data_IF_560916481563
#
_entry.id   IF_560916481563
#
_cell.length_a   1.000
_cell.length_b   1.000
_cell.length_c   1.000
_cell.angle_alpha   90.00
_cell.angle_beta   90.00
_cell.angle_gamma   90.00
#
_symmetry.space_group_name_H-M   'P 1'
#
loop_
_entity.id
_entity.type
_entity.pdbx_description
1 polymer ?
#
# COMPACT_ATOMS: atom_id res chain seq x y z
N UNK A 1 19.59 -18.29 7.98
CA UNK A 1 19.07 -17.71 7.38
C UNK A 1 17.52 -17.87 7.47
N UNK A 2 17.19 -16.34 8.50
CA UNK A 2 15.75 -16.20 9.13
C UNK A 2 14.94 -15.86 7.90
N UNK A 3 13.42 -16.92 8.08
CA UNK A 3 12.89 -16.79 7.16
C UNK A 3 12.08 -15.69 6.65
N UNK A 4 11.91 -15.39 6.13
CA UNK A 4 11.39 -13.52 5.63
C UNK A 4 9.88 -13.93 6.16
N UNK A 5 9.45 -12.73 7.25
CA UNK A 5 8.34 -12.18 7.75
C UNK A 5 6.87 -13.03 6.96
N UNK A 6 6.09 -13.86 7.63
CA UNK A 6 5.19 -14.29 7.11
C UNK A 6 3.52 -13.15 7.63
N UNK A 7 2.81 -12.63 6.97
CA UNK A 7 1.92 -11.77 6.98
C UNK A 7 0.51 -12.44 6.89
N UNK A 8 -0.27 -12.89 8.00
CA UNK A 8 -1.77 -12.78 7.50
C UNK A 8 -2.99 -12.16 8.50
N UNK A 9 -4.08 -12.00 7.57
CA UNK A 9 -5.37 -11.68 7.75
C UNK A 9 -6.21 -12.60 8.95
N UNK A 10 -6.48 -11.40 9.55
CA UNK A 10 -7.86 -11.91 11.10
C UNK A 10 -8.57 -10.62 11.12
N UNK A 11 -9.34 -11.27 11.84
CA UNK A 11 -10.81 -10.47 12.32
C UNK A 11 -10.55 -10.55 13.44
N UNK A 12 -11.04 -9.24 14.24
CA UNK A 12 -11.36 -9.12 15.62
C UNK A 12 -12.23 -9.65 16.07
N UNK A 13 -12.22 -10.14 17.20
CA UNK A 13 -13.93 -10.72 17.89
C UNK A 13 -13.58 -9.33 18.69
N UNK A 14 -12.69 -9.18 20.15
CA UNK A 14 -13.17 -8.03 21.03
C UNK A 14 -11.61 -7.02 20.78
N UNK A 15 -12.16 -6.04 20.88
CA UNK A 15 -10.81 -4.69 20.71
C UNK A 15 -11.44 -3.54 21.57
N UNK A 16 -10.86 -3.08 22.49
CA UNK A 16 -11.04 -1.64 23.09
C UNK A 16 -11.08 -0.90 21.76
N UNK A 17 -10.19 -0.78 20.95
CA UNK A 17 -9.96 0.33 19.90
C UNK A 17 -10.61 0.17 18.77
N UNK A 18 -11.39 -1.04 18.43
CA UNK A 18 -11.74 -1.61 17.06
C UNK A 18 -12.68 -1.82 16.68
N UNK A 19 -13.85 -1.57 15.88
CA UNK A 19 -15.14 -2.64 15.71
C UNK A 19 -14.93 -3.79 15.75
N UNK A 20 -15.65 -5.00 16.45
CA UNK A 20 -15.86 -6.33 15.87
C UNK A 20 -15.84 -6.51 14.73
N UNK A 21 -15.49 -7.50 13.98
CA UNK A 21 -15.63 -7.80 12.70
C UNK A 21 -14.25 -7.35 12.25
N UNK A 22 -13.35 -6.15 12.19
CA UNK A 22 -12.66 -5.44 11.61
C UNK A 22 -11.26 -6.80 11.11
N UNK A 23 -11.17 -6.63 10.29
CA UNK A 23 -9.96 -7.26 9.52
C UNK A 23 -8.58 -6.50 9.44
N UNK A 24 -7.58 -7.02 10.09
CA UNK A 24 -6.29 -6.46 9.87
C UNK A 24 -5.25 -7.76 9.32
N UNK A 25 -4.10 -7.35 8.35
CA UNK A 25 -3.28 -8.37 8.38
C UNK A 25 -2.54 -7.71 9.60
N UNK A 26 -1.86 -8.34 9.79
CA UNK A 26 -0.70 -9.13 10.83
C UNK A 26 0.71 -10.01 10.54
N UNK A 27 1.94 -9.44 11.38
CA UNK A 27 2.83 -10.86 11.16
C UNK A 27 2.34 -11.98 11.69
N UNK A 28 2.53 -13.13 11.45
CA UNK A 28 1.82 -14.39 11.57
C UNK A 28 3.19 -14.90 12.79
N UNK A 29 3.54 -14.06 13.79
CA UNK A 29 4.45 -14.75 14.74
C UNK A 29 3.61 -13.82 16.14
N UNK A 30 3.45 -15.30 16.62
CA UNK A 30 2.75 -15.33 18.01
C UNK A 30 3.83 -15.09 18.74
N UNK A 31 3.84 -13.62 19.75
CA UNK A 31 4.59 -13.30 20.48
C UNK A 31 3.93 -13.37 21.83
N UNK A 32 5.10 -13.26 23.32
CA UNK A 32 3.86 -13.62 24.67
C UNK A 32 4.17 -11.82 25.03
N UNK A 33 3.47 -11.73 25.65
CA UNK A 33 2.82 -9.85 25.88
C UNK A 33 4.14 -9.53 26.64
N UNK A 34 5.41 -10.41 27.50
CA UNK A 34 6.28 -9.94 28.45
C UNK A 34 7.77 -9.81 27.35
N UNK A 35 7.58 -10.01 25.91
CA UNK A 35 8.31 -10.23 25.20
C UNK A 35 8.72 -9.09 23.94
N UNK A 36 6.73 -7.78 24.74
CA UNK A 36 7.12 -6.69 23.82
C UNK A 36 7.97 -5.81 24.69
N UNK A 37 9.50 -5.10 23.71
CA UNK A 37 10.23 -4.64 23.87
C UNK A 37 9.37 -2.61 24.85
N UNK A 38 10.62 -2.29 25.32
CA UNK A 38 10.13 -0.67 26.31
C UNK A 38 10.78 -0.07 25.06
N UNK A 39 11.55 -0.22 23.59
CA UNK A 39 11.11 0.62 22.51
C UNK A 39 10.03 1.01 21.82
N UNK A 40 8.81 0.14 22.44
CA UNK A 40 7.51 0.96 21.80
C UNK A 40 7.13 2.39 22.48
N UNK A 41 7.75 2.96 22.55
CA UNK A 41 7.59 4.30 23.40
C UNK A 41 6.45 4.50 24.60
N UNK A 42 6.25 3.99 24.92
CA UNK A 42 6.00 4.30 26.77
C UNK A 42 6.87 3.29 28.09
N UNK A 43 6.63 3.59 28.80
CA UNK A 43 6.64 3.29 30.62
C UNK A 43 5.42 2.33 30.35
N UNK A 44 5.70 1.17 30.04
CA UNK A 44 4.40 0.36 30.66
C UNK A 44 3.04 0.78 31.91
N UNK A 45 2.39 1.08 31.37
CA UNK A 45 1.13 0.67 32.37
C UNK A 45 0.99 -0.68 32.24
N UNK A 46 1.84 -0.73 33.78
CA UNK A 46 2.08 -2.72 34.59
C UNK A 46 0.94 -3.56 33.66
N UNK A 47 1.46 -4.08 32.78
CA UNK A 47 1.13 -5.45 32.23
C UNK A 47 0.72 -6.43 33.56
N UNK A 48 -0.39 -6.77 34.27
CA UNK A 48 -0.89 -7.22 35.56
C UNK A 48 0.22 -8.13 35.31
N UNK A 49 0.97 -8.96 36.64
CA UNK A 49 1.52 -10.35 36.13
C UNK A 49 0.54 -11.39 36.16
N UNK A 50 -0.85 -11.77 36.00
CA UNK A 50 -1.81 -12.77 35.01
C UNK A 50 -1.33 -12.87 34.03
N UNK A 51 -1.11 -11.71 32.51
CA UNK A 51 -1.41 -11.49 31.66
C UNK A 51 0.00 -11.57 30.93
N UNK A 52 0.97 -11.96 32.00
CA UNK A 52 2.41 -12.63 31.38
C UNK A 52 2.40 -13.81 30.58
N UNK A 53 1.09 -14.29 30.81
CA UNK A 53 1.36 -15.23 30.27
C UNK A 53 0.45 -15.54 29.05
N UNK A 54 -0.45 -14.86 28.55
CA UNK A 54 -0.73 -14.37 27.41
C UNK A 54 0.00 -14.22 26.09
N UNK A 55 -0.21 -14.98 25.48
CA UNK A 55 0.06 -14.86 23.81
C UNK A 55 -0.78 -14.50 22.82
N UNK A 56 0.24 -13.47 21.50
CA UNK A 56 -0.98 -12.99 21.04
C UNK A 56 0.04 -12.04 19.64
N UNK A 57 -0.28 -11.32 19.15
CA UNK A 57 0.27 -10.42 17.93
C UNK A 57 0.71 -9.26 18.37
N UNK A 58 2.05 -8.71 17.63
CA UNK A 58 1.56 -7.16 17.17
C UNK A 58 1.02 -6.56 16.56
N UNK A 59 0.79 -5.30 17.15
CA UNK A 59 0.14 -4.45 17.05
C UNK A 59 0.84 -3.18 15.95
N UNK A 60 1.46 -2.83 15.19
CA UNK A 60 2.21 -1.57 15.00
C UNK A 60 1.35 -0.02 15.43
N UNK A 61 -0.30 0.00 15.21
CA UNK A 61 -1.25 0.55 15.68
C UNK A 61 -1.99 0.46 16.49
N UNK A 62 -2.72 0.57 17.48
CA UNK A 62 -4.29 0.01 17.91
C UNK A 62 -5.09 1.23 17.99
N UNK A 63 -5.22 1.92 17.22
CA UNK A 63 -6.44 2.46 16.58
C UNK A 63 -6.52 4.15 17.26
N UNK A 64 -5.51 4.22 17.82
CA UNK A 64 -5.19 5.52 18.71
C UNK A 64 -3.55 6.43 18.46
N UNK A 65 -2.83 5.74 17.38
CA UNK A 65 -1.52 6.22 17.02
C UNK A 65 -0.51 5.40 17.97
N UNK A 66 -0.70 4.79 18.98
CA UNK A 66 0.07 4.08 19.91
C UNK A 66 0.54 2.46 19.38
N UNK A 67 1.38 2.10 19.05
CA UNK A 67 1.91 0.52 18.87
C UNK A 67 1.27 -0.52 20.43
N UNK A 68 0.57 -1.60 20.01
CA UNK A 68 -0.18 -2.38 21.39
C UNK A 68 0.05 -3.80 20.51
N UNK A 69 -0.97 -4.75 21.05
CA UNK A 69 -0.64 -5.80 21.47
C UNK A 69 -2.16 -6.77 21.22
N UNK A 70 -2.40 -7.27 20.48
CA UNK A 70 -3.83 -8.23 20.77
C UNK A 70 -3.75 -9.73 21.13
N UNK A 71 -4.18 -10.24 22.03
CA UNK A 71 -4.58 -11.23 22.37
C UNK A 71 -4.77 -12.55 21.46
N UNK A 72 -4.16 -13.34 21.39
CA UNK A 72 -4.58 -15.14 19.95
C UNK A 72 -5.96 -15.10 19.88
N UNK A 73 -6.64 -15.03 21.11
CA UNK A 73 -7.99 -15.53 21.45
C UNK A 73 -8.94 -14.61 21.21
N UNK A 74 -8.90 -13.25 21.17
CA UNK A 74 -9.28 -12.01 20.57
C UNK A 74 -9.41 -12.22 19.18
N UNK A 75 -8.57 -12.90 18.47
CA UNK A 75 -8.46 -12.90 16.80
C UNK A 75 -8.89 -14.50 16.33
N UNK A 76 -9.55 -14.00 15.24
CA UNK A 76 -10.20 -15.11 13.93
C UNK A 76 -9.02 -15.29 12.37
N UNK A 77 -7.93 -16.56 12.38
CA UNK A 77 -7.47 -16.35 11.30
C UNK A 77 -8.38 -16.48 10.27
N UNK A 78 -8.00 -15.68 9.04
CA UNK A 78 -8.60 -15.05 8.16
C UNK A 78 -8.08 -15.82 6.77
N UNK A 79 -8.89 -17.26 6.18
CA UNK A 79 -8.18 -17.35 5.08
C UNK A 79 -7.95 -15.57 4.00
N UNK A 80 -6.97 -15.51 2.98
CA UNK A 80 -6.89 -14.73 2.09
C UNK A 80 -7.86 -14.58 0.77
N UNK A 81 -8.41 -13.29 1.00
CA UNK A 81 -9.22 -13.32 0.04
C UNK A 81 -8.87 -13.09 -1.24
N UNK A 82 -9.52 -13.55 -2.30
CA UNK A 82 -9.23 -14.15 -4.07
C UNK A 82 -9.46 -12.55 -4.38
N UNK A 83 -10.60 -12.03 -3.78
CA UNK A 83 -11.21 -10.75 -4.45
C UNK A 83 -9.78 -9.11 -4.38
N UNK A 84 -9.71 -8.91 -5.44
CA UNK A 84 -9.19 -7.00 -5.84
C UNK A 84 -9.73 -6.18 -5.14
N UNK A 85 -8.85 -5.98 -4.06
CA UNK A 85 -9.59 -4.83 -3.45
C UNK A 85 -8.96 -3.09 -3.56
N UNK A 86 -10.02 -2.55 -4.51
CA UNK A 86 -9.14 -1.55 -4.87
C UNK A 86 -8.79 -0.85 -3.79
N UNK A 87 -7.09 -0.20 -4.15
CA UNK A 87 -6.65 0.41 -2.64
C UNK A 87 -7.48 1.56 -2.32
N UNK A 88 -8.16 2.21 -3.41
CA UNK A 88 -8.83 3.62 -3.33
C UNK A 88 -9.99 4.21 -2.64
N UNK A 89 -10.32 2.46 -2.22
CA UNK A 89 -12.16 1.94 -1.39
C UNK A 89 -12.10 2.02 0.12
N UNK A 90 -10.54 1.26 0.40
CA UNK A 90 -10.31 1.22 1.66
C UNK A 90 -10.54 2.37 2.22
N UNK A 91 -11.12 2.32 3.54
CA UNK A 91 -11.19 3.34 4.63
C UNK A 91 -9.87 3.48 5.34
N UNK A 92 -10.23 4.92 5.70
CA UNK A 92 -8.69 5.26 6.10
C UNK A 92 -9.14 5.96 7.70
N UNK A 93 -8.38 5.61 8.86
CA UNK A 93 -8.75 6.96 9.84
C UNK A 93 -7.50 6.72 10.32
N UNK A 94 -6.79 8.46 10.57
CA UNK A 94 -5.91 9.13 10.83
C UNK A 94 -5.68 8.74 12.57
N UNK A 95 -4.93 8.38 13.28
CA UNK A 95 -4.86 8.01 14.44
C UNK A 95 -3.78 8.64 15.20
N UNK A 96 -2.94 9.28 14.75
CA UNK A 96 -1.62 9.71 15.52
C UNK A 96 -1.43 11.42 14.26
N UNK A 97 -1.20 12.04 15.44
CA UNK A 97 -0.41 13.94 14.77
C UNK A 97 0.31 14.43 15.69
N UNK A 98 1.43 14.20 15.29
CA UNK A 98 2.41 15.09 16.24
C UNK A 98 3.84 16.07 15.10
N UNK A 99 4.06 17.09 15.89
CA UNK A 99 5.09 17.89 15.42
C UNK A 99 6.35 17.42 16.16
N UNK A 100 7.66 16.58 15.67
CA UNK A 100 8.57 16.76 16.51
C UNK A 100 9.71 17.71 15.87
N UNK A 101 11.30 17.30 16.67
CA UNK A 101 12.33 18.40 16.33
C UNK A 101 13.37 17.72 16.26
N UNK A 102 14.03 17.39 14.89
CA UNK A 102 16.25 16.90 14.37
C UNK A 102 16.87 17.32 15.56
N UNK A 103 16.26 18.32 16.34
CA UNK A 103 17.51 19.30 17.31
C UNK A 103 17.27 18.75 18.36
N UNK A 104 15.82 18.87 18.85
CA UNK A 104 15.54 18.11 20.11
C UNK A 104 14.49 16.82 20.21
N UNK A 105 15.06 15.98 20.40
CA UNK A 105 14.51 14.66 20.37
C UNK A 105 13.34 14.75 21.36
N UNK A 106 13.56 15.56 22.85
CA UNK A 106 11.83 15.47 23.56
C UNK A 106 11.46 16.66 23.02
N UNK A 107 10.82 17.27 21.85
CA UNK A 107 10.08 18.34 21.47
C UNK A 107 8.86 16.99 20.56
N UNK A 108 7.70 17.37 21.49
CA UNK A 108 6.88 17.08 20.89
C UNK A 108 6.02 17.97 21.19
N UNK A 109 4.96 18.33 20.09
CA UNK A 109 4.28 19.39 20.19
C UNK A 109 2.86 18.84 19.33
N UNK A 110 1.96 19.80 19.40
CA UNK A 110 0.51 19.76 18.73
C UNK A 110 0.68 19.94 17.73
N UNK A 111 -0.16 19.38 16.19
CA UNK A 111 -0.25 19.72 14.97
C UNK A 111 -0.84 21.26 14.89
N UNK A 112 -1.82 21.72 15.56
CA UNK A 112 -2.52 23.26 16.15
C UNK A 112 -1.25 24.40 15.85
N UNK A 113 -0.38 24.15 17.03
CA UNK A 113 0.47 25.42 17.09
C UNK A 113 1.37 25.43 16.07
N UNK A 114 1.21 24.50 14.81
CA UNK A 114 1.68 25.28 13.58
C UNK A 114 0.76 25.27 12.61
N UNK A 115 -0.65 25.40 12.94
CA UNK A 115 -1.67 26.15 12.33
C UNK A 115 -2.45 24.75 11.83
N UNK A 116 -1.76 23.44 11.95
CA UNK A 116 -2.67 22.52 11.21
C UNK A 116 -3.44 22.18 11.81
N UNK A 117 -4.77 22.34 11.50
CA UNK A 117 -5.95 22.75 12.27
C UNK A 117 -6.80 20.90 11.30
N UNK A 118 -6.79 19.99 11.78
CA UNK A 118 -7.36 18.75 11.14
C UNK A 118 -7.23 18.41 10.48
N UNK A 119 -6.77 17.36 9.67
CA UNK A 119 -6.23 16.30 8.85
C UNK A 119 -7.61 15.86 8.61
N UNK A 120 -7.59 16.12 7.21
CA UNK A 120 -9.30 15.19 6.61
C UNK A 120 -9.10 14.12 5.64
N UNK A 121 -9.64 13.55 4.60
CA UNK A 121 -9.90 12.41 4.16
C UNK A 121 -11.01 13.16 3.19
N UNK A 122 -9.84 13.47 1.86
CA UNK A 122 -11.03 13.82 0.56
C UNK A 122 -11.10 12.82 -0.18
N UNK A 123 -11.87 12.30 -0.16
CA UNK A 123 -12.16 10.64 -1.57
C UNK A 123 -13.32 10.96 -2.62
N UNK A 124 -13.55 10.22 -3.36
CA UNK A 124 -14.07 10.33 -4.01
C UNK A 124 -13.74 8.59 -5.30
N UNK A 125 -14.85 8.75 -6.20
CA UNK A 125 -14.16 7.74 -7.53
C UNK A 125 -12.72 7.76 -7.59
N UNK A 126 -12.04 8.41 -7.99
CA UNK A 126 -11.26 8.66 -8.54
C UNK A 126 -10.09 9.05 -7.59
N UNK A 127 -9.74 9.39 -6.14
CA UNK A 127 -8.69 9.72 -5.79
C UNK A 127 -9.18 9.12 -4.12
N UNK A 128 -8.14 8.99 -3.53
CA UNK A 128 -8.04 9.26 -2.12
C UNK A 128 -6.79 9.77 -1.60
N UNK A 129 -7.32 11.06 -0.38
CA UNK A 129 -5.85 11.54 0.06
C UNK A 129 -6.17 12.25 1.24
N UNK A 130 -4.98 12.44 2.03
CA UNK A 130 -5.19 12.88 3.30
C UNK A 130 -4.85 14.21 2.97
N UNK A 131 -5.92 15.16 3.59
CA UNK A 131 -5.55 17.36 3.45
C UNK A 131 -5.48 17.63 4.27
N UNK A 132 -4.18 18.57 4.19
CA UNK A 132 -3.30 19.04 5.42
C UNK A 132 -3.40 20.09 4.98
N UNK A 133 -4.67 21.24 5.65
CA UNK A 133 -4.60 22.58 5.58
C UNK A 133 -3.41 22.91 6.26
N UNK A 134 -2.77 24.33 5.08
CA UNK A 134 -1.55 25.16 5.72
C UNK A 134 -1.92 26.36 5.75
N UNK A 135 -1.24 26.96 6.89
CA UNK A 135 -1.85 28.16 7.17
C UNK A 135 -0.73 29.33 5.99
N UNK A 136 -1.23 30.34 5.98
CA UNK A 136 -0.48 31.15 4.94
C UNK A 136 0.79 31.16 4.70
N UNK A 137 1.65 31.14 6.12
CA UNK A 137 3.03 31.38 6.68
C UNK A 137 3.61 29.74 6.83
N UNK A 138 2.88 29.04 6.54
CA UNK A 138 3.53 27.71 6.42
C UNK A 138 5.33 27.51 5.99
N UNK A 139 6.03 26.74 7.15
CA UNK A 139 7.30 26.65 6.89
C UNK A 139 7.24 25.69 5.34
N UNK A 140 8.23 25.71 4.59
CA UNK A 140 8.16 25.19 3.21
C UNK A 140 8.60 23.97 3.26
N UNK A 141 7.90 23.06 2.94
CA UNK A 141 7.73 21.10 2.92
C UNK A 141 8.73 20.88 2.36
N UNK A 142 10.00 20.14 2.77
CA UNK A 142 11.35 20.02 1.98
C UNK A 142 10.49 18.58 1.66
N UNK A 143 10.54 17.16 2.66
CA UNK A 143 10.61 15.96 1.84
C UNK A 143 8.82 15.32 2.70
N UNK A 144 8.38 14.56 1.96
CA UNK A 144 7.71 13.67 2.64
C UNK A 144 8.05 12.18 2.09
N UNK A 145 8.08 11.36 3.42
CA UNK A 145 8.45 10.14 3.43
C UNK A 145 6.72 9.03 3.55
N UNK A 146 6.33 8.16 3.25
CA UNK A 146 5.46 7.38 3.40
C UNK A 146 5.82 6.40 3.70
N UNK A 147 5.74 5.51 4.72
CA UNK A 147 6.18 3.86 5.48
C UNK A 147 5.48 3.26 5.57
N UNK A 148 5.59 1.38 5.37
CA UNK A 148 4.25 0.92 5.97
C UNK A 148 5.03 0.33 6.89
N UNK A 149 4.51 0.47 8.31
CA UNK A 149 5.61 -0.16 9.32
C UNK A 149 5.33 -1.26 10.04
N UNK A 150 4.16 -2.12 9.44
CA UNK A 150 4.22 -3.51 9.66
C UNK A 150 5.14 -4.04 8.90
N UNK A 151 5.61 -3.59 7.47
CA UNK A 151 6.68 -4.56 6.89
C UNK A 151 7.63 -3.84 6.39
N UNK A 152 7.78 -3.03 7.13
CA UNK A 152 9.47 -2.20 7.69
C UNK A 152 10.05 -1.35 5.96
N UNK A 153 8.93 -1.21 5.07
CA UNK A 153 9.47 -0.71 3.77
C UNK A 153 8.67 0.95 3.64
N UNK A 154 9.22 1.43 2.58
CA UNK A 154 9.66 2.67 2.13
C UNK A 154 8.33 2.87 1.32
N UNK A 155 7.20 2.93 1.34
CA UNK A 155 6.07 2.77 0.14
C UNK A 155 6.28 4.27 -0.61
N UNK A 156 6.28 5.50 -0.48
CA UNK A 156 6.57 6.71 -1.39
C UNK A 156 7.72 7.31 -0.65
N UNK A 157 8.41 8.61 -1.65
CA UNK A 157 9.28 9.48 -1.32
C UNK A 157 8.83 10.54 -2.05
N UNK A 158 8.90 11.80 -1.41
CA UNK A 158 9.01 12.89 -2.43
C UNK A 158 9.74 13.85 -1.76
N UNK A 159 10.28 14.56 -3.06
CA UNK A 159 11.22 15.72 -2.47
C UNK A 159 10.37 17.09 -3.42
N UNK A 160 10.35 18.24 -2.20
CA UNK A 160 9.69 19.58 -2.56
C UNK A 160 8.34 19.01 -3.37
N UNK A 161 7.45 18.45 -2.32
CA UNK A 161 6.09 18.49 -3.07
C UNK A 161 5.89 19.63 -3.48
N UNK A 162 4.68 19.58 -3.97
CA UNK A 162 3.83 20.49 -4.60
C UNK A 162 2.14 20.34 -3.67
N UNK A 163 1.82 21.85 -3.64
CA UNK A 163 0.93 22.38 -2.93
C UNK A 163 -0.40 22.66 -3.88
N UNK A 164 -1.52 21.73 -2.90
CA UNK A 164 -2.87 22.45 -4.34
C UNK A 164 -3.51 23.52 -3.13
N UNK A 165 -4.51 24.41 -4.02
CA UNK A 165 -5.32 25.17 -3.31
C UNK A 165 -6.68 24.86 -4.03
N UNK A 166 -6.95 24.91 -2.31
CA UNK A 166 -8.51 24.75 -2.00
C UNK A 166 -9.16 25.87 -1.63
N UNK A 167 -10.43 25.77 -1.49
CA UNK A 167 -11.63 26.64 -1.38
C UNK A 167 -11.16 27.60 0.53
N UNK A 168 -10.54 26.85 0.80
CA UNK A 168 -9.87 27.08 2.96
C UNK A 168 -8.76 27.79 2.56
N UNK A 169 -8.27 27.57 1.38
CA UNK A 169 -6.82 28.21 1.30
C UNK A 169 -5.58 27.05 0.76
N UNK A 170 -4.29 26.82 1.30
CA UNK A 170 -3.07 26.07 0.82
C UNK A 170 -3.06 24.49 1.32
N UNK A 171 -3.06 23.88 0.82
CA UNK A 171 -2.87 22.40 0.99
C UNK A 171 -1.71 21.24 0.64
N UNK A 172 -1.67 20.86 1.88
CA UNK A 172 -0.76 19.15 1.47
C UNK A 172 -1.71 18.58 1.16
N UNK A 173 -1.09 17.84 -0.03
CA UNK A 173 -2.17 16.90 -0.52
C UNK A 173 -1.70 15.54 -0.47
N UNK A 174 -1.50 14.58 0.35
CA UNK A 174 -0.88 13.05 0.21
C UNK A 174 -1.76 12.12 -0.49
N UNK A 175 -1.62 11.97 -1.83
CA UNK A 175 -2.01 10.78 -2.58
C UNK A 175 -2.14 9.79 -1.59
N UNK A 176 -3.24 8.55 -1.25
CA UNK A 176 -3.14 7.27 -1.01
C UNK A 176 -3.84 6.03 -1.23
N UNK A 177 -4.35 6.64 -2.64
CA UNK A 177 -5.04 5.79 -3.40
C UNK A 177 -4.75 4.53 -3.60
N UNK A 178 -3.34 4.44 -3.87
CA UNK A 178 -2.51 3.78 -4.29
C UNK A 178 -1.93 2.66 -3.65
N UNK A 179 -2.49 2.71 -1.83
CA UNK A 179 -1.64 2.68 -0.95
C UNK A 179 -2.66 0.97 -0.68
N UNK A 180 -2.70 -0.39 0.04
CA UNK A 180 -3.17 -0.81 0.12
C UNK A 180 -3.59 -0.62 1.87
N UNK A 181 -4.31 -1.80 1.78
CA UNK A 181 -4.62 -1.59 3.73
C UNK A 181 -3.52 -2.04 4.48
N UNK A 182 -3.50 -1.87 5.58
CA UNK A 182 -2.48 -1.79 6.36
C UNK A 182 -1.91 -0.22 7.45
N UNK A 183 -1.26 -0.35 8.10
CA UNK A 183 -0.21 0.40 8.55
C UNK A 183 0.43 1.31 8.30
N UNK A 184 0.96 3.05 8.22
CA UNK A 184 1.57 4.05 7.69
C UNK A 184 1.66 4.96 8.47
N UNK A 185 2.93 5.12 8.52
CA UNK A 185 3.17 6.51 9.29
C UNK A 185 4.07 7.58 7.83
N UNK A 186 3.37 8.62 7.99
CA UNK A 186 4.06 9.57 6.70
C UNK A 186 5.03 10.45 8.00
N UNK A 187 6.33 11.46 7.73
CA UNK A 187 6.76 12.14 7.99
C UNK A 187 6.97 13.25 6.75
N UNK A 188 6.39 14.47 7.57
CA UNK A 188 6.40 15.62 6.46
C UNK A 188 7.49 16.05 7.06
N UNK A 189 9.10 16.42 6.26
CA UNK A 189 10.05 17.71 6.87
C UNK A 189 9.48 19.24 6.50
N UNK A 190 9.54 20.08 7.55
CA UNK A 190 9.69 21.15 7.50
C UNK A 190 11.37 22.01 7.34
N UNK A 191 11.34 23.39 6.28
CA UNK A 191 12.50 23.78 7.01
C UNK A 191 12.60 24.59 8.30
N UNK A 192 13.89 24.21 8.72
CA UNK A 192 14.21 24.25 10.32
C UNK A 192 14.68 22.76 10.82
N UNK A 193 14.61 22.05 10.40
CA UNK A 193 14.57 20.93 11.33
C UNK A 193 13.47 20.13 12.05
N UNK A 194 12.32 20.48 11.91
CA UNK A 194 10.77 20.20 12.39
C UNK A 194 10.63 18.82 11.63
N UNK A 195 9.86 18.15 11.48
CA UNK A 195 8.51 17.81 11.10
C UNK A 195 7.48 17.20 11.43
N UNK A 196 6.82 16.70 10.76
CA UNK A 196 4.75 16.28 10.80
C UNK A 196 4.99 14.82 10.75
N UNK A 197 4.54 14.34 12.13
CA UNK A 197 4.75 13.15 12.02
C UNK A 197 2.93 12.44 12.25
N UNK A 198 2.81 11.72 10.79
CA UNK A 198 1.18 11.60 11.05
C UNK A 198 1.18 9.93 10.75
N UNK A 199 0.14 9.21 11.66
CA UNK A 199 0.27 7.74 11.40
C UNK A 199 -1.78 7.60 10.55
N UNK A 200 -1.84 6.55 10.33
CA UNK A 200 -3.06 6.28 9.84
C UNK A 200 -3.01 4.62 9.82
N UNK A 201 -4.20 4.28 9.51
CA UNK A 201 -4.39 2.89 9.35
C UNK A 201 -5.50 2.49 8.28
N UNK A 202 -5.26 1.88 6.95
CA UNK A 202 -6.20 1.81 6.15
C UNK A 202 -6.51 0.30 6.16
N UNK A 203 -7.75 0.22 6.00
CA UNK A 203 -8.74 -0.85 6.72
C UNK A 203 -9.02 -1.61 5.69
N UNK A 204 -9.41 -2.94 5.36
CA UNK A 204 -10.29 -3.81 4.27
C UNK A 204 -11.90 -3.45 4.81
N UNK A 205 -12.36 -3.14 3.11
CA UNK A 205 -13.56 -2.50 3.14
C UNK A 205 -14.87 -3.48 4.18
N UNK A 206 -15.67 -2.85 4.61
CA UNK A 206 -16.84 -3.21 5.95
C UNK A 206 -17.60 -4.26 4.82
N UNK A 207 -17.43 -4.36 3.60
CA UNK A 207 -18.28 -5.12 2.98
C UNK A 207 -17.64 -6.89 3.45
N UNK A 208 -16.36 -6.85 3.70
CA UNK A 208 -15.64 -8.30 3.98
C UNK A 208 -16.61 -8.93 5.60
N UNK A 209 -17.46 -7.65 6.54
CA UNK A 209 -17.65 -8.32 8.02
C UNK A 209 -18.89 -9.03 7.52
N UNK A 210 -19.50 -9.73 5.99
CA UNK A 210 -20.30 -10.75 5.86
C UNK A 210 -19.54 -11.92 6.40
N UNK A 211 -18.68 -12.28 6.11
CA UNK A 211 -17.39 -12.91 6.19
C UNK A 211 -17.08 -13.61 8.03
N UNK A 212 -17.42 -12.51 8.55
CA UNK A 212 -16.72 -12.30 9.97
C UNK A 212 -18.40 -13.35 10.72
N UNK A 213 -19.44 -12.55 10.17
CA UNK A 213 -20.34 -12.71 11.15
C UNK A 213 -20.57 -14.73 10.64
N UNK A 214 -20.41 -15.22 9.32
CA UNK A 214 -20.43 -16.64 8.60
C UNK A 214 -19.78 -17.50 9.71
N UNK A 215 -18.63 -16.79 10.34
CA UNK A 215 -17.36 -17.47 10.97
C UNK A 215 -17.97 -17.65 12.46
N UNK A 216 -18.16 -16.55 12.61
CA UNK A 216 -19.15 -16.13 13.88
C UNK A 216 -20.29 -17.49 14.74
N UNK A 217 -21.22 -18.26 13.19
CA UNK A 217 -22.58 -18.24 13.65
C UNK A 217 -21.86 -20.22 13.27
N UNK A 218 -20.63 -20.36 13.10
CA UNK A 218 -20.11 -21.30 13.07
C UNK A 218 -20.69 -22.36 11.64
N UNK A 219 -20.88 -21.51 11.13
CA UNK A 219 -21.63 -22.10 9.50
C UNK A 219 -20.49 -21.95 8.31
N UNK A 220 -19.20 -21.53 8.66
CA UNK A 220 -18.35 -21.46 7.95
C UNK A 220 -17.51 -22.83 7.25
N UNK A 221 -18.20 -23.38 6.42
CA UNK A 221 -17.89 -24.76 5.51
C UNK A 221 -16.59 -24.21 4.50
N UNK A 222 -15.47 -24.33 4.59
CA UNK A 222 -14.50 -24.05 3.61
C UNK A 222 -15.19 -24.76 2.82
N UNK A 223 -15.20 -23.73 1.59
CA UNK A 223 -15.15 -24.22 -0.02
C UNK A 223 -14.40 -25.25 -0.33
N UNK A 224 -14.37 -26.52 -0.61
CA UNK A 224 -13.22 -26.88 -1.00
C UNK A 224 -13.69 -26.53 -2.33
N UNK A 225 -12.50 -25.98 -2.75
CA UNK A 225 -12.44 -25.62 -4.07
C UNK A 225 -11.12 -26.66 -4.49
N UNK A 226 -12.28 -27.89 -5.17
CA UNK A 226 -11.71 -28.78 -6.52
C UNK A 226 -11.39 -27.80 -7.20
N UNK A 227 -9.66 -28.01 -7.79
CA UNK A 227 -9.64 -27.19 -8.54
C UNK A 227 -10.20 -28.42 -10.02
N UNK A 228 -10.06 -27.84 -10.63
CA UNK A 228 -10.33 -28.36 -11.89
C UNK A 228 -9.30 -28.99 -12.57
N UNK A 229 -9.20 -29.96 -12.70
CA UNK A 229 -7.87 -31.15 -12.70
C UNK A 229 -7.52 -30.96 -14.42
N UNK A 230 -7.77 -29.18 -14.97
CA UNK A 230 -7.58 -29.11 -16.20
C UNK A 230 -6.57 -27.88 -15.84
N UNK A 231 -6.26 -27.21 -15.27
CA UNK A 231 -4.97 -26.27 -14.24
C UNK A 231 -3.80 -26.65 -14.81
N UNK A 232 -3.47 -26.62 -16.12
CA UNK A 232 -1.75 -26.55 -17.04
C UNK A 232 -1.18 -26.07 -15.53
N UNK A 233 0.40 -26.96 -15.59
CA UNK A 233 1.43 -27.10 -14.68
C UNK A 233 2.12 -25.48 -14.71
N UNK A 234 2.07 -24.55 -13.58
CA UNK A 234 2.60 -23.49 -13.51
C UNK A 234 4.41 -23.88 -13.52
N UNK A 235 4.83 -24.16 -14.63
CA UNK A 235 6.20 -23.87 -14.81
C UNK A 235 6.35 -22.66 -14.82
N UNK A 236 6.99 -21.98 -13.45
CA UNK A 236 7.66 -20.72 -13.15
C UNK A 236 9.05 -21.18 -14.41
N UNK A 237 8.74 -20.57 -15.37
CA UNK A 237 9.98 -20.62 -15.54
C UNK A 237 10.91 -18.99 -15.01
N UNK A 238 11.52 -19.89 -14.01
CA UNK A 238 12.70 -18.73 -13.46
C UNK A 238 13.75 -18.94 -15.04
N UNK A 239 13.53 -18.16 -16.33
CA UNK A 239 14.51 -17.69 -16.88
C UNK A 239 15.38 -17.17 -16.46
N UNK A 240 16.79 -17.66 -16.32
CA UNK A 240 17.93 -16.22 -15.94
C UNK A 240 17.91 -14.79 -16.83
N UNK A 241 18.23 -13.69 -16.33
CA UNK A 241 17.60 -12.79 -16.85
C UNK A 241 19.26 -12.14 -18.10
N UNK A 242 19.82 -13.65 -18.04
CA UNK A 242 21.10 -13.27 -19.26
C UNK A 242 20.98 -14.38 -20.52
N UNK A 243 19.39 -15.25 -20.56
CA UNK A 243 19.59 -16.02 -22.20
C UNK A 243 18.24 -15.33 -22.74
N UNK A 244 17.43 -13.94 -22.58
CA UNK A 244 16.57 -13.39 -23.43
C UNK A 244 17.33 -12.27 -23.82
N UNK A 245 17.62 -12.26 -25.33
CA UNK A 245 18.12 -11.48 -26.61
C UNK A 245 16.52 -10.38 -26.34
N UNK A 246 17.07 -9.40 -25.81
CA UNK A 246 15.98 -7.97 -25.18
C UNK A 246 16.54 -6.85 -25.86
N UNK A 247 16.07 -6.48 -26.82
CA UNK A 247 16.18 -5.52 -27.85
C UNK A 247 16.97 -3.99 -26.23
N UNK A 248 16.70 -4.00 -25.39
CA UNK A 248 17.06 -2.89 -23.88
C UNK A 248 17.43 -3.51 -22.81
N UNK A 249 18.07 -3.57 -22.00
CA UNK A 249 18.25 -3.55 -20.28
C UNK A 249 16.39 -3.52 -19.34
N UNK A 250 16.33 -4.69 -18.79
CA UNK A 250 15.17 -4.97 -18.30
C UNK A 250 15.10 -3.80 -17.45
N UNK A 251 15.42 -3.00 -16.97
CA UNK A 251 15.12 -2.62 -16.17
C UNK A 251 14.59 -1.32 -16.38
N UNK A 252 15.40 -1.12 -17.70
CA UNK A 252 15.13 0.41 -18.56
C UNK A 252 13.65 0.25 -19.19
N UNK A 253 13.69 -0.73 -19.71
CA UNK A 253 12.44 -1.08 -19.85
C UNK A 253 11.14 -1.48 -19.62
N UNK A 254 11.26 -1.50 -18.24
CA UNK A 254 9.98 -1.38 -16.78
C UNK A 254 9.92 0.09 -16.60
N UNK A 255 11.49 1.13 -16.51
CA UNK A 255 11.36 2.36 -16.41
C UNK A 255 10.34 3.10 -17.35
N UNK A 256 10.62 2.77 -18.56
CA UNK A 256 10.07 3.06 -19.84
C UNK A 256 8.22 3.19 -19.64
N UNK A 257 8.12 1.53 -19.21
CA UNK A 257 6.62 1.28 -19.08
C UNK A 257 6.01 1.60 -17.99
N UNK A 258 6.81 2.34 -16.45
CA UNK A 258 6.38 2.64 -15.36
C UNK A 258 5.74 4.09 -15.55
N UNK A 259 6.84 4.73 -16.18
CA UNK A 259 6.10 6.02 -16.89
C UNK A 259 5.09 6.30 -17.89
N UNK A 260 4.62 5.29 -19.03
CA UNK A 260 4.02 4.82 -19.87
C UNK A 260 2.51 5.29 -18.95
N UNK A 261 2.86 4.07 -18.03
CA UNK A 261 1.60 3.91 -17.41
C UNK A 261 1.05 4.66 -15.81
N UNK A 262 1.70 5.43 -15.89
CA UNK A 262 1.87 6.81 -14.64
C UNK A 262 0.31 7.25 -14.75
N UNK A 263 -0.13 7.41 -13.36
CA UNK A 263 -1.58 8.33 -13.01
C UNK A 263 -1.08 9.86 -12.61
N UNK A 264 -2.49 10.23 -12.45
CA UNK A 264 -2.31 11.45 -11.68
C UNK A 264 -1.95 12.48 -13.08
N UNK A 265 -1.15 13.75 -12.58
CA UNK A 265 -0.68 14.70 -13.33
C UNK A 265 0.08 14.39 -14.66
N UNK A 266 1.08 13.45 -14.52
CA UNK A 266 1.63 13.03 -15.27
C UNK A 266 0.59 11.65 -15.95
N UNK A 267 -0.31 11.45 -16.11
CA UNK A 267 -1.16 10.58 -16.82
C UNK A 267 -0.94 10.53 -18.35
N UNK A 268 -0.56 10.08 -19.41
CA UNK A 268 -0.16 9.93 -20.86
C UNK A 268 0.32 11.28 -21.55
N UNK A 269 1.24 12.24 -20.38
CA UNK A 269 2.72 12.66 -20.83
C UNK A 269 3.21 12.00 -21.46
N UNK A 270 4.10 12.73 -22.46
CA UNK A 270 5.08 12.66 -23.58
C UNK A 270 6.18 11.68 -22.19
N UNK A 271 7.06 10.06 -22.48
CA UNK A 271 7.80 10.05 -21.70
C UNK A 271 9.06 10.40 -22.16
N UNK A 272 9.46 11.05 -23.44
CA UNK A 272 10.76 10.95 -24.06
C UNK A 272 11.35 12.16 -23.36
N UNK A 273 11.34 12.91 -22.78
CA UNK A 273 12.02 13.57 -21.81
C UNK A 273 12.39 13.41 -20.63
N UNK A 274 11.76 12.47 -20.21
CA UNK A 274 11.64 12.05 -18.89
C UNK A 274 12.42 10.72 -18.64
N UNK A 275 12.17 10.23 -19.89
CA UNK A 275 13.38 8.98 -20.61
C UNK A 275 14.84 9.73 -20.52
N UNK A 276 15.06 10.41 -20.84
CA UNK A 276 16.06 11.60 -20.77
C UNK A 276 16.83 11.87 -19.84
N UNK A 277 16.06 12.51 -19.17
CA UNK A 277 16.67 12.46 -17.42
C UNK A 277 17.16 11.43 -16.79
N UNK A 278 16.88 10.30 -16.89
CA UNK A 278 17.26 8.90 -16.24
C UNK A 278 18.53 8.63 -17.37
N UNK A 279 18.12 8.16 -18.76
CA UNK A 279 19.34 7.42 -19.24
C UNK A 279 19.32 8.88 -20.51
N UNK A 280 20.11 9.93 -20.57
CA UNK A 280 20.89 10.55 -21.37
C UNK A 280 21.51 10.41 -22.76
N UNK A 281 22.06 8.93 -22.65
CA UNK A 281 22.55 8.60 -23.50
C UNK A 281 21.68 8.36 -24.92
N UNK A 282 19.89 8.00 -24.18
CA UNK A 282 19.06 7.43 -25.27
C UNK A 282 19.24 8.37 -26.45
N UNK A 283 19.30 7.97 -27.52
CA UNK A 283 18.92 8.61 -29.40
C UNK A 283 17.18 8.95 -29.03
N UNK A 284 16.42 9.52 -29.61
CA UNK A 284 15.58 9.86 -30.24
C UNK A 284 14.66 8.52 -30.78
N UNK A 285 15.46 7.76 -31.65
CA UNK A 285 14.93 6.93 -31.87
C UNK A 285 14.72 5.62 -30.76
N UNK A 286 15.78 5.47 -30.32
CA UNK A 286 15.79 4.16 -29.43
C UNK A 286 14.42 4.45 -28.14
N UNK A 287 14.33 5.91 -27.50
CA UNK A 287 13.57 6.30 -26.52
C UNK A 287 11.72 5.82 -27.36
N UNK A 288 11.85 6.11 -28.66
CA UNK A 288 10.55 5.63 -29.75
C UNK A 288 10.10 4.24 -29.46
N UNK A 289 11.38 3.61 -29.69
CA UNK A 289 10.89 1.98 -29.30
C UNK A 289 10.86 1.67 -28.23
N UNK A 290 11.60 2.23 -26.91
CA UNK A 290 11.29 1.45 -26.00
C UNK A 290 9.89 1.96 -25.40
N UNK A 291 8.90 3.26 -26.02
CA UNK A 291 7.63 3.65 -26.07
C UNK A 291 6.88 3.19 -26.51
N UNK A 292 6.85 2.18 -27.92
CA UNK A 292 6.19 1.59 -28.29
C UNK A 292 6.29 -0.13 -27.57
N UNK A 293 7.28 -0.55 -27.41
CA UNK A 293 7.20 -1.38 -26.23
C UNK A 293 6.68 -1.76 -25.05
N UNK A 294 6.55 -0.55 -24.31
CA UNK A 294 5.80 -0.04 -22.92
C UNK A 294 4.22 0.23 -24.02
N UNK A 295 3.58 0.77 -24.85
CA UNK A 295 2.50 0.95 -24.82
C UNK A 295 1.84 -0.64 -25.91
N UNK A 296 2.37 -1.08 -26.03
CA UNK A 296 2.27 -2.78 -26.55
C UNK A 296 2.00 -3.56 -25.47
N UNK A 297 3.11 -3.34 -24.11
CA UNK A 297 2.68 -4.29 -23.20
C UNK A 297 1.71 -4.16 -22.25
N UNK A 298 1.26 -2.43 -22.48
CA UNK A 298 -0.38 -1.77 -21.59
C UNK A 298 -1.35 -2.94 -22.69
N UNK A 299 -1.23 -2.01 -23.55
CA UNK A 299 -2.38 -2.39 -24.27
C UNK A 299 -2.81 -3.77 -24.29
N UNK A 300 -2.14 -4.81 -24.55
CA UNK A 300 -2.06 -6.61 -24.51
C UNK A 300 -2.46 -6.44 -22.97
N UNK A 301 -2.13 -6.29 -22.26
CA UNK A 301 -2.59 -6.23 -20.49
C UNK A 301 -3.81 -6.04 -20.11
N UNK A 302 -4.39 -4.89 -20.94
CA UNK A 302 -5.62 -4.09 -20.37
C UNK A 302 -6.85 -4.83 -21.68
N UNK A 303 -6.10 -5.81 -22.80
CA UNK A 303 -7.13 -6.62 -23.59
C UNK A 303 -7.53 -7.69 -22.99
N UNK A 304 -6.19 -8.32 -22.32
CA UNK A 304 -6.65 -9.41 -21.26
C UNK A 304 -7.33 -8.45 -20.14
N UNK A 305 -7.94 -7.75 -19.68
CA UNK A 305 -8.68 -7.41 -18.77
C UNK A 305 -9.79 -7.50 -19.31
N UNK A 306 -10.52 -6.90 -20.41
CA UNK A 306 -11.55 -7.01 -21.19
C UNK A 306 -12.25 -8.26 -22.20
N UNK A 307 -11.19 -9.35 -22.24
CA UNK A 307 -11.24 -10.63 -21.98
C UNK A 307 -12.17 -11.92 -20.71
N UNK A 308 -11.34 -11.27 -19.71
CA UNK A 308 -11.30 -11.27 -18.53
C UNK A 308 -12.94 -10.82 -18.43
N UNK A 309 -13.65 -9.79 -18.27
CA UNK A 309 -14.76 -9.31 -18.23
C UNK A 309 -15.72 -10.26 -19.03
N UNK A 310 -15.32 -10.45 -20.17
CA UNK A 310 -16.19 -11.40 -20.82
C UNK A 310 -16.35 -12.47 -20.88
N UNK A 311 -15.19 -13.45 -19.61
CA UNK A 311 -15.93 -14.26 -19.36
C UNK A 311 -14.99 -15.88 -19.83
N UNK A 312 -13.54 -14.86 -20.93
CA UNK A 312 -12.94 -15.75 -21.96
C UNK A 312 -11.65 -16.55 -21.38
N UNK A 313 -11.37 -15.69 -20.08
CA UNK A 313 -10.05 -16.09 -19.26
C UNK A 313 -10.96 -15.68 -18.04
N UNK A 314 -9.54 -16.39 -16.44
CA UNK A 314 -9.92 -16.14 -15.32
C UNK A 314 -8.76 -15.05 -15.05
N UNK A 315 -9.45 -13.80 -14.07
CA UNK A 315 -8.60 -13.22 -13.63
C UNK A 315 -7.20 -13.86 -13.23
N UNK A 316 -6.43 -14.81 -12.60
CA UNK A 316 -5.59 -14.93 -12.51
C UNK A 316 -5.08 -15.75 -13.87
N UNK A 317 -5.58 -15.83 -14.87
CA UNK A 317 -4.59 -16.39 -16.16
C UNK A 317 -3.82 -14.94 -16.71
N UNK A 318 -4.29 -13.82 -16.27
CA UNK A 318 -3.88 -12.25 -16.85
C UNK A 318 -2.23 -12.21 -16.82
N UNK A 319 -1.52 -12.14 -15.76
CA UNK A 319 -0.34 -12.46 -15.34
C UNK A 319 0.44 -13.41 -16.15
N UNK A 320 0.01 -15.08 -15.75
CA UNK A 320 0.72 -15.62 -16.88
C UNK A 320 0.64 -15.26 -18.29
N UNK A 321 -0.39 -14.73 -19.03
CA UNK A 321 -0.30 -14.82 -20.15
C UNK A 321 0.17 -13.26 -20.51
N UNK A 322 0.69 -12.63 -20.04
CA UNK A 322 1.30 -11.39 -19.89
C UNK A 322 2.65 -11.99 -20.07
N UNK A 323 3.01 -12.62 -19.24
CA UNK A 323 4.63 -13.13 -18.47
C UNK A 323 5.25 -13.99 -20.17
N UNK A 324 4.12 -14.10 -20.37
CA UNK A 324 4.82 -15.27 -21.21
C UNK A 324 4.79 -14.52 -22.61
N UNK A 325 4.28 -13.43 -23.08
CA UNK A 325 4.41 -12.50 -24.56
C UNK A 325 5.31 -11.87 -23.74
N UNK A 326 5.58 -11.15 -23.00
CA UNK A 326 6.52 -9.62 -22.26
C UNK A 326 7.16 -10.92 -20.64
N UNK A 327 7.83 -11.32 -21.44
CA UNK A 327 9.13 -12.05 -19.38
C UNK A 327 9.76 -11.18 -18.97
N UNK A 328 10.00 -9.99 -19.23
CA UNK A 328 10.87 -8.73 -18.96
C UNK A 328 9.90 -7.91 -17.92
N UNK A 329 8.69 -7.91 -17.88
CA UNK A 329 7.88 -7.00 -16.95
C UNK A 329 8.20 -7.76 -15.67
N UNK A 330 8.56 -6.37 -14.98
CA UNK A 330 8.45 -6.60 -13.08
C UNK A 330 7.00 -6.70 -12.78
N UNK A 331 6.77 -8.45 -11.91
CA UNK A 331 6.09 -8.17 -11.00
C UNK A 331 4.93 -6.99 -10.62
N UNK A 332 5.62 -6.06 -9.66
CA UNK A 332 5.27 -4.77 -9.44
C UNK A 332 4.33 -3.92 -10.49
N UNK A 333 4.76 -3.88 -11.65
CA UNK A 333 4.21 -3.20 -13.12
C UNK A 333 3.14 -3.70 -13.64
N UNK A 334 3.10 -5.24 -14.03
CA UNK A 334 2.27 -5.94 -14.31
C UNK A 334 1.09 -5.83 -13.80
N UNK A 335 1.07 -5.97 -12.56
CA UNK A 335 0.08 -5.72 -11.18
C UNK A 335 -0.34 -4.51 -11.14
N UNK A 336 0.63 -3.54 -11.38
CA UNK A 336 -0.29 -2.34 -11.68
C UNK A 336 -0.98 -1.74 -12.70
N UNK A 337 -0.79 -2.37 -14.05
CA UNK A 337 -1.34 -2.56 -15.34
C UNK A 337 -2.75 -3.36 -15.27
N UNK A 338 -2.51 -4.34 -14.67
CA UNK A 338 -3.49 -5.26 -14.74
C UNK A 338 -4.83 -4.52 -13.97
N UNK A 339 -4.05 -3.97 -13.11
CA UNK A 339 -5.73 -2.66 -12.01
C UNK A 339 -5.84 -2.00 -12.97
N UNK A 340 -5.01 -0.97 -13.86
CA UNK A 340 -5.63 -0.46 -14.49
C UNK A 340 -6.72 -0.75 -16.08
N UNK A 341 -6.27 -1.77 -16.42
CA UNK A 341 -6.96 -2.52 -17.77
C UNK A 341 -8.52 -3.43 -16.91
N UNK A 342 -8.24 -3.98 -15.08
CA UNK A 342 -9.42 -4.17 -14.70
C UNK A 342 -10.48 -3.20 -14.69
N UNK A 343 -10.13 -1.89 -14.10
CA UNK A 343 -10.55 -0.47 -13.73
C UNK A 343 -11.39 -0.45 -15.04
N UNK A 344 -10.65 -0.04 -16.00
CA UNK A 344 -11.68 0.09 -17.30
C UNK A 344 -11.96 -0.50 -17.84
N UNK A 345 -11.70 -1.99 -18.08
CA UNK A 345 -13.15 -3.21 -18.55
C UNK A 345 -14.42 -2.66 -17.66
N UNK A 346 -14.29 -2.54 -16.56
CA UNK A 346 -15.47 -2.62 -15.43
C UNK A 346 -15.92 -1.73 -15.61
N UNK A 347 -15.79 -0.36 -16.13
CA UNK A 347 -16.29 0.47 -16.06
C UNK A 347 -17.22 0.98 -17.20
#
# INVERSE_FOLDING_TARGET
MDQPPKFSLFFLKESPHFEEGTILELEDSVVSAASLDATFGQKFNTIPDADHDIFGYRLPDRGDGIPGFIAKDDLIPCTPFAENIPPGRCPVKVTYQRVLSDADPLFDDNPNNIGIFGISIDQNLHWQKLVFPLPDKFPEIVSVTLKNTLKDFEVDSYESPSLEHLENGKAYCLHIGHVGPGFYEMDMRLGRGRFLRVRFIKFLPLEFTERYELLKEGTYTKPTFERPSESMPVNLIHSHADDLDLEFPIDMMNHALALATEWGENFRKPIDDRMRLKYPELTTDEIARLKKLADEAESYICHLAERELAGEIGEYDIAPLAKRRFPWIADSQLNRIKGIGMYWARK
#
